data_IF_931603175717
#
_entry.id   IF_931603175717
#
_cell.length_a   1.000
_cell.length_b   1.000
_cell.length_c   1.000
_cell.angle_alpha   90.00
_cell.angle_beta   90.00
_cell.angle_gamma   90.00
#
_symmetry.space_group_name_H-M   'P 1'
#
loop_
_entity.id
_entity.type
_entity.pdbx_description
1 polymer ?
#
# COMPACT_ATOMS: atom_id res chain seq x y z
N UNK A 1 2.67 -147.69 21.93
CA UNK A 1 1.62 -146.50 21.87
C UNK A 1 1.49 -144.84 21.90
N UNK A 2 1.47 -144.87 21.27
CA UNK A 2 0.85 -143.25 21.15
C UNK A 2 2.63 -142.39 20.76
N UNK A 3 2.71 -141.78 19.18
CA UNK A 3 1.93 -140.71 19.18
C UNK A 3 2.73 -139.35 19.57
N UNK A 4 2.93 -138.35 18.57
CA UNK A 4 2.60 -138.15 17.32
C UNK A 4 2.79 -136.74 17.27
N UNK A 5 3.96 -136.07 18.04
CA UNK A 5 4.16 -134.87 18.47
C UNK A 5 5.13 -133.71 17.73
N UNK A 6 5.77 -134.44 16.37
CA UNK A 6 7.01 -133.49 15.91
C UNK A 6 6.17 -132.65 14.92
N UNK A 7 5.64 -131.29 15.78
CA UNK A 7 4.94 -130.55 14.86
C UNK A 7 5.72 -129.55 13.36
N UNK A 8 5.06 -130.18 12.23
CA UNK A 8 5.61 -129.08 11.53
C UNK A 8 5.96 -128.17 11.55
N UNK A 9 7.83 -127.42 11.76
CA UNK A 9 7.50 -126.54 12.44
C UNK A 9 7.61 -125.29 10.66
N UNK A 10 5.95 -124.64 10.65
CA UNK A 10 5.74 -124.74 9.33
C UNK A 10 6.44 -123.75 9.01
N UNK A 11 6.90 -123.34 7.39
CA UNK A 11 7.66 -122.96 6.55
C UNK A 11 7.38 -121.17 6.70
N UNK A 12 5.73 -120.71 7.47
CA UNK A 12 5.89 -119.80 8.31
C UNK A 12 6.56 -119.09 9.47
N UNK A 13 7.28 -120.00 10.14
CA UNK A 13 8.05 -119.87 11.41
C UNK A 13 9.53 -119.32 11.38
N UNK A 14 9.80 -120.31 10.64
CA UNK A 14 11.27 -120.07 9.86
C UNK A 14 11.14 -118.46 8.89
N UNK A 15 10.25 -118.52 7.53
CA UNK A 15 10.11 -117.49 7.08
C UNK A 15 10.04 -116.31 8.17
N UNK A 16 9.19 -115.65 9.18
CA UNK A 16 8.56 -114.96 10.22
C UNK A 16 10.04 -114.81 11.10
N UNK A 17 10.93 -115.62 11.45
CA UNK A 17 12.10 -115.27 11.80
C UNK A 17 13.03 -114.24 11.30
N UNK A 18 13.49 -114.92 9.48
CA UNK A 18 14.14 -114.43 8.96
C UNK A 18 13.78 -112.99 8.63
N UNK A 19 11.92 -112.11 8.75
CA UNK A 19 11.42 -111.11 8.29
C UNK A 19 12.14 -110.63 9.71
N UNK A 20 11.57 -110.89 10.60
CA UNK A 20 12.27 -110.12 11.68
C UNK A 20 13.32 -109.84 12.15
N UNK A 21 14.53 -110.44 11.94
CA UNK A 21 15.97 -110.51 11.56
C UNK A 21 16.40 -109.05 10.82
N UNK A 22 15.38 -109.28 9.99
CA UNK A 22 15.78 -108.47 8.46
C UNK A 22 14.87 -107.12 8.95
N UNK A 23 14.11 -107.05 9.45
CA UNK A 23 13.48 -105.71 10.21
C UNK A 23 14.44 -105.11 11.06
N UNK A 24 14.92 -105.85 12.32
CA UNK A 24 15.64 -105.36 13.12
C UNK A 24 17.08 -104.29 12.87
N UNK A 25 17.50 -105.16 11.33
CA UNK A 25 18.77 -104.50 10.91
C UNK A 25 18.04 -103.34 10.67
N UNK A 26 16.97 -103.55 9.45
CA UNK A 26 16.59 -101.87 9.07
C UNK A 26 16.19 -100.88 10.00
N UNK A 27 15.89 -101.14 11.20
CA UNK A 27 15.37 -100.74 12.66
C UNK A 27 16.73 -100.00 12.88
N UNK A 28 17.15 -100.35 12.93
CA UNK A 28 19.30 -100.27 14.11
C UNK A 28 19.54 -99.36 12.42
N UNK A 29 19.22 -99.11 11.07
CA UNK A 29 19.80 -98.45 10.18
C UNK A 29 19.15 -97.16 10.64
N UNK A 30 17.86 -97.27 10.55
CA UNK A 30 16.88 -96.39 10.89
C UNK A 30 17.23 -95.56 11.97
N UNK A 31 17.89 -96.29 12.98
CA UNK A 31 17.99 -94.96 14.20
C UNK A 31 19.50 -94.38 13.82
N UNK A 32 20.47 -95.15 13.06
CA UNK A 32 21.89 -94.42 12.31
C UNK A 32 21.45 -93.47 11.84
N UNK A 33 20.51 -93.66 10.93
CA UNK A 33 20.17 -92.43 10.06
C UNK A 33 19.77 -91.51 10.50
N UNK A 34 19.00 -91.16 11.78
CA UNK A 34 18.72 -90.48 12.67
C UNK A 34 18.86 -89.64 13.49
N UNK A 35 20.11 -90.33 14.10
CA UNK A 35 21.25 -89.90 14.81
C UNK A 35 22.11 -88.89 14.46
N UNK A 36 22.53 -89.23 12.81
CA UNK A 36 23.08 -88.61 12.25
C UNK A 36 22.79 -87.21 11.55
N UNK A 37 21.14 -87.34 10.90
CA UNK A 37 20.97 -86.61 10.76
C UNK A 37 20.77 -85.18 12.10
N UNK A 38 20.44 -85.50 13.03
CA UNK A 38 20.08 -84.88 14.22
C UNK A 38 21.51 -84.25 14.50
N UNK A 39 22.21 -84.89 14.41
CA UNK A 39 24.03 -84.74 14.84
C UNK A 39 24.31 -83.54 13.42
N UNK A 40 23.43 -83.69 12.43
CA UNK A 40 23.80 -82.52 11.28
C UNK A 40 23.18 -81.36 11.57
N UNK A 41 21.73 -81.60 12.11
CA UNK A 41 20.99 -80.20 12.49
C UNK A 41 21.66 -79.54 13.79
N UNK A 42 22.17 -80.57 14.35
CA UNK A 42 22.63 -79.57 16.13
C UNK A 42 23.90 -78.49 15.18
N UNK A 43 24.59 -78.90 14.77
CA UNK A 43 26.28 -78.69 13.22
C UNK A 43 25.48 -77.20 12.82
N UNK A 44 24.70 -77.27 12.12
CA UNK A 44 23.76 -76.93 11.49
C UNK A 44 23.29 -75.19 12.26
N UNK A 45 23.11 -75.40 13.53
CA UNK A 45 21.69 -74.62 14.22
C UNK A 45 23.28 -74.09 14.97
N UNK A 46 24.45 -74.56 15.51
CA UNK A 46 25.39 -74.00 15.93
C UNK A 46 26.06 -72.93 15.33
N UNK A 47 26.36 -73.47 13.51
CA UNK A 47 26.80 -72.55 13.21
C UNK A 47 25.99 -71.09 12.66
N UNK A 48 24.78 -71.14 12.32
CA UNK A 48 23.40 -70.11 11.88
C UNK A 48 23.95 -69.80 13.83
N UNK A 49 23.61 -69.85 14.63
CA UNK A 49 23.98 -68.48 15.56
C UNK A 49 24.96 -68.52 16.05
N UNK A 50 26.58 -68.92 15.77
CA UNK A 50 27.46 -68.21 15.40
C UNK A 50 27.18 -67.01 14.53
N UNK A 51 27.17 -67.28 13.34
CA UNK A 51 26.42 -66.09 12.11
C UNK A 51 25.50 -65.44 12.59
N UNK A 52 24.83 -65.17 13.42
CA UNK A 52 23.47 -64.33 14.26
C UNK A 52 24.80 -63.70 15.05
N UNK A 53 24.95 -64.11 15.72
CA UNK A 53 26.06 -63.47 16.68
C UNK A 53 27.08 -62.69 16.28
N UNK A 54 27.92 -63.32 15.05
CA UNK A 54 28.46 -61.78 13.93
C UNK A 54 27.84 -60.81 13.77
N UNK A 55 26.61 -60.96 12.93
CA UNK A 55 25.78 -59.99 12.06
C UNK A 55 25.58 -58.91 13.20
N UNK A 56 25.06 -59.44 14.56
CA UNK A 56 24.54 -58.26 15.71
C UNK A 56 26.22 -57.68 16.22
N UNK A 57 27.26 -58.32 16.08
CA UNK A 57 28.28 -57.10 16.52
C UNK A 57 28.41 -56.41 15.28
N UNK A 58 28.71 -57.29 14.00
CA UNK A 58 29.29 -56.13 12.76
C UNK A 58 27.63 -55.09 12.58
N UNK A 59 26.60 -55.15 12.78
CA UNK A 59 25.23 -54.32 12.98
C UNK A 59 25.77 -53.23 14.17
N UNK A 60 26.25 -53.46 15.07
CA UNK A 60 26.79 -52.74 16.07
C UNK A 60 27.47 -51.20 16.25
N UNK A 61 28.49 -52.21 15.30
CA UNK A 61 29.73 -51.23 14.86
C UNK A 61 29.48 -50.48 13.81
N UNK A 62 28.13 -50.64 13.15
CA UNK A 62 27.42 -49.88 11.48
C UNK A 62 26.87 -48.91 12.10
N UNK A 63 25.76 -48.97 13.41
CA UNK A 63 25.33 -48.35 14.16
C UNK A 63 26.02 -46.83 14.69
N UNK A 64 27.11 -47.86 15.41
CA UNK A 64 28.00 -46.53 16.54
C UNK A 64 28.90 -45.68 15.22
N UNK A 65 29.16 -46.22 13.99
CA UNK A 65 30.26 -45.35 12.75
C UNK A 65 28.53 -44.33 12.15
N UNK A 66 27.97 -44.62 12.30
CA UNK A 66 26.47 -43.60 11.72
C UNK A 66 26.51 -42.72 13.02
N UNK A 67 26.23 -42.82 14.44
CA UNK A 67 26.45 -42.13 15.28
C UNK A 67 27.48 -41.01 15.22
N UNK A 68 28.40 -41.86 15.42
CA UNK A 68 29.56 -40.60 15.53
C UNK A 68 29.87 -39.98 14.12
N UNK A 69 29.30 -40.26 13.04
CA UNK A 69 29.39 -39.76 11.61
C UNK A 69 27.88 -38.57 11.69
N UNK A 70 26.75 -38.71 12.32
CA UNK A 70 25.92 -37.88 12.45
C UNK A 70 26.16 -36.27 13.45
N UNK A 71 26.65 -36.87 14.65
CA UNK A 71 27.53 -35.90 15.87
C UNK A 71 28.64 -35.02 15.09
N UNK A 72 29.19 -35.45 14.27
CA UNK A 72 30.53 -34.66 13.12
C UNK A 72 29.46 -33.92 12.46
N UNK A 73 28.64 -34.45 11.71
CA UNK A 73 27.74 -33.30 10.98
C UNK A 73 26.87 -32.15 11.55
N UNK A 74 26.24 -32.46 12.93
CA UNK A 74 25.95 -31.54 13.56
C UNK A 74 26.21 -30.57 13.65
N UNK A 75 27.69 -30.82 14.57
CA UNK A 75 28.72 -29.75 15.26
C UNK A 75 29.07 -29.12 13.78
N UNK A 76 29.48 -29.94 12.90
CA UNK A 76 29.82 -28.93 11.00
C UNK A 76 28.65 -27.93 10.88
N UNK A 77 27.33 -28.35 11.07
CA UNK A 77 26.60 -27.47 10.44
C UNK A 77 25.96 -26.42 12.11
N UNK A 78 26.64 -26.89 12.78
CA UNK A 78 26.14 -25.83 14.06
C UNK A 78 27.40 -24.49 13.82
N UNK A 79 29.09 -25.25 13.41
CA UNK A 79 29.39 -24.44 13.50
C UNK A 79 29.42 -23.17 11.88
N UNK A 80 28.65 -23.83 11.15
CA UNK A 80 28.12 -22.93 9.87
C UNK A 80 27.14 -21.77 10.31
N UNK A 81 26.03 -22.32 10.83
CA UNK A 81 24.81 -21.58 11.36
C UNK A 81 25.26 -20.61 12.33
N UNK A 82 26.56 -20.61 13.19
CA UNK A 82 26.81 -19.65 14.09
C UNK A 82 27.63 -18.38 13.35
N UNK A 83 28.56 -18.96 12.48
CA UNK A 83 29.47 -18.26 11.39
C UNK A 83 28.29 -17.26 10.45
N UNK A 84 27.69 -17.96 9.78
CA UNK A 84 26.43 -17.31 9.00
C UNK A 84 25.64 -16.22 9.61
N UNK A 85 25.27 -16.08 10.99
CA UNK A 85 24.49 -15.48 11.80
C UNK A 85 25.43 -14.04 11.77
N UNK A 86 27.19 -14.26 12.43
CA UNK A 86 27.48 -13.01 12.64
C UNK A 86 28.38 -12.14 11.73
N UNK A 87 28.42 -12.87 10.34
CA UNK A 87 28.42 -12.60 8.82
C UNK A 87 27.38 -11.71 8.33
N UNK A 88 25.88 -12.03 9.05
CA UNK A 88 24.94 -11.09 8.92
C UNK A 88 24.58 -10.16 9.96
N UNK A 89 25.25 -10.47 11.46
CA UNK A 89 25.19 -9.00 12.23
C UNK A 89 26.08 -7.80 11.68
N UNK A 90 26.87 -8.28 11.34
CA UNK A 90 28.12 -7.56 10.83
C UNK A 90 27.68 -6.78 9.95
N UNK A 91 26.65 -7.42 9.03
CA UNK A 91 26.34 -6.83 7.55
C UNK A 91 24.78 -5.85 7.55
N UNK A 92 24.26 -5.87 9.06
CA UNK A 92 23.08 -5.43 9.72
C UNK A 92 23.72 -4.51 9.85
N UNK A 93 24.50 -4.09 10.98
CA UNK A 93 25.11 -2.94 11.49
C UNK A 93 25.63 -1.98 10.67
N UNK A 94 26.54 -2.20 9.53
CA UNK A 94 27.09 -1.77 8.27
C UNK A 94 25.77 -0.87 7.53
N UNK A 95 24.97 -1.33 7.41
CA UNK A 95 23.87 -1.21 6.59
C UNK A 95 22.62 0.02 7.86
N UNK A 96 22.93 -0.45 8.69
CA UNK A 96 22.28 0.60 9.90
C UNK A 96 23.35 2.15 9.77
N UNK A 97 24.32 1.64 10.17
CA UNK A 97 24.99 3.45 10.10
C UNK A 97 25.08 3.80 8.43
N UNK A 98 24.92 3.05 7.44
CA UNK A 98 24.67 4.05 5.86
C UNK A 98 23.63 4.53 5.93
N UNK A 99 22.50 4.04 6.05
CA UNK A 99 20.95 4.48 7.09
C UNK A 99 21.35 5.78 7.58
N UNK A 100 21.89 5.83 8.54
CA UNK A 100 21.70 7.05 9.39
C UNK A 100 22.48 8.61 9.03
N UNK A 101 23.41 7.73 8.10
CA UNK A 101 24.45 9.30 7.45
C UNK A 101 23.70 9.41 6.28
N UNK A 102 22.79 8.14 5.40
CA UNK A 102 22.12 9.14 4.72
C UNK A 102 20.39 9.82 4.90
N UNK A 103 19.93 9.72 5.97
CA UNK A 103 19.38 10.29 6.75
C UNK A 103 19.32 11.72 7.33
N UNK A 104 20.29 11.87 7.81
CA UNK A 104 21.55 12.96 8.45
C UNK A 104 21.49 13.95 7.02
N UNK A 105 22.00 13.20 6.08
CA UNK A 105 22.52 14.35 4.54
C UNK A 105 21.23 14.84 3.85
N UNK A 106 19.98 14.04 4.58
CA UNK A 106 18.45 14.27 3.42
C UNK A 106 17.90 15.74 4.65
N UNK A 107 18.39 15.77 5.63
CA UNK A 107 17.32 16.37 7.07
C UNK A 107 18.43 17.56 6.61
N UNK A 108 19.33 17.35 6.67
CA UNK A 108 20.58 19.00 6.29
C UNK A 108 20.09 19.50 4.93
N UNK A 109 19.82 18.90 3.72
CA UNK A 109 19.32 18.95 3.19
C UNK A 109 18.08 20.18 2.48
N UNK A 110 16.73 19.32 3.48
CA UNK A 110 15.66 19.91 4.08
C UNK A 110 15.54 21.36 4.51
N UNK A 111 16.73 21.34 5.00
CA UNK A 111 16.91 22.14 6.12
C UNK A 111 17.27 23.72 5.23
N UNK A 112 18.53 23.37 4.72
CA UNK A 112 18.60 24.08 3.82
C UNK A 112 17.81 24.66 2.66
N UNK A 113 17.42 23.58 2.08
CA UNK A 113 15.91 23.87 0.89
C UNK A 113 14.54 25.15 1.85
N UNK A 114 14.59 24.69 3.15
CA UNK A 114 13.40 25.15 3.75
C UNK A 114 13.95 27.00 3.90
N UNK A 115 15.35 26.92 4.32
CA UNK A 115 15.92 28.20 4.65
C UNK A 115 16.54 29.04 3.59
N UNK A 116 16.22 28.27 2.17
CA UNK A 116 15.92 29.28 1.43
C UNK A 116 15.13 29.16 0.44
N UNK A 117 13.70 28.74 0.68
CA UNK A 117 12.88 29.11 0.37
C UNK A 117 12.32 29.91 1.35
N UNK A 118 12.27 30.06 2.45
CA UNK A 118 11.93 31.49 3.84
C UNK A 118 12.53 32.91 2.67
N UNK A 119 13.24 32.70 2.31
CA UNK A 119 14.98 33.76 1.49
C UNK A 119 13.99 34.19 0.05
N UNK A 120 13.27 33.38 -0.28
CA UNK A 120 12.98 33.45 -1.90
C UNK A 120 11.42 33.77 -1.61
N UNK A 121 10.31 33.01 -0.58
CA UNK A 121 8.79 33.58 -0.96
C UNK A 121 8.60 34.65 0.45
N UNK A 122 8.00 35.83 -0.29
CA UNK A 122 7.51 37.11 0.56
C UNK A 122 6.28 37.27 0.35
N UNK A 123 5.73 36.77 1.85
CA UNK A 123 3.92 35.99 1.76
C UNK A 123 3.70 37.82 2.16
N UNK A 124 2.93 37.86 0.63
CA UNK A 124 1.83 39.09 0.59
C UNK A 124 0.51 38.49 1.26
N UNK A 125 0.21 39.25 2.14
CA UNK A 125 -1.38 39.22 2.33
C UNK A 125 -2.12 39.67 1.50
N UNK A 126 -3.48 39.01 1.19
CA UNK A 126 -4.37 39.99 0.55
C UNK A 126 -5.60 39.66 0.92
N UNK A 127 -6.44 40.25 0.77
CA UNK A 127 -7.64 40.13 1.54
C UNK A 127 -9.19 39.67 0.08
N UNK A 128 -10.35 39.54 0.67
CA UNK A 128 -11.64 39.65 -0.32
C UNK A 128 -12.07 41.41 0.08
N UNK A 129 -12.02 41.65 -1.25
CA UNK A 129 -12.36 43.09 -1.36
C UNK A 129 -14.39 43.60 -1.14
N UNK A 130 -14.34 42.36 -2.35
CA UNK A 130 -15.86 42.85 -2.99
C UNK A 130 -16.74 41.34 -3.56
N UNK A 131 -18.29 41.57 -2.57
CA UNK A 131 -18.88 39.81 -2.85
C UNK A 131 -20.21 41.05 -4.25
N UNK A 132 -19.50 40.75 -5.64
CA UNK A 132 -20.12 41.12 -6.64
C UNK A 132 -21.22 39.73 -6.83
N UNK A 133 -22.46 40.44 -6.09
CA UNK A 133 -23.81 39.53 -6.38
C UNK A 133 -24.97 40.31 -5.82
N UNK A 134 -26.16 40.08 -6.84
CA UNK A 134 -27.42 40.30 -6.42
C UNK A 134 -28.03 39.14 -6.16
N UNK A 135 -28.67 39.12 -4.63
CA UNK A 135 -29.15 38.06 -4.38
C UNK A 135 -30.52 38.39 -4.59
N UNK A 136 -31.10 39.63 -4.81
CA UNK A 136 -32.83 40.44 -5.12
C UNK A 136 -32.19 41.48 -5.74
N UNK A 137 -33.57 42.18 -6.07
CA UNK A 137 -33.76 43.38 -6.59
C UNK A 137 -33.55 44.81 -5.59
N UNK A 138 -33.18 44.26 -4.66
CA UNK A 138 -33.41 45.14 -3.50
C UNK A 138 -31.92 45.00 -2.98
N UNK A 139 -30.77 44.97 -3.43
CA UNK A 139 -29.55 44.70 -2.91
C UNK A 139 -29.06 44.18 -1.44
N UNK A 140 -29.80 42.79 -1.23
CA UNK A 140 -30.17 42.97 0.17
C UNK A 140 -28.60 42.42 0.89
N UNK A 141 -27.22 41.94 -0.16
CA UNK A 141 -26.04 42.10 0.17
C UNK A 141 -25.54 43.52 0.25
N UNK A 142 -24.75 43.79 1.35
CA UNK A 142 -23.83 45.12 0.81
C UNK A 142 -22.72 44.37 1.50
N UNK A 143 -21.40 44.85 1.02
CA UNK A 143 -20.11 44.42 2.05
C UNK A 143 -20.27 45.33 3.17
N UNK A 144 -20.46 46.53 3.26
CA UNK A 144 -20.33 47.63 3.94
C UNK A 144 -21.56 47.35 5.38
N UNK A 145 -22.53 46.65 5.26
CA UNK A 145 -23.55 46.93 6.18
C UNK A 145 -24.92 45.07 5.30
N UNK A 146 -24.61 43.78 5.99
CA UNK A 146 -25.05 43.16 5.52
C UNK A 146 -26.28 43.04 6.03
N UNK A 147 -27.46 42.62 5.36
CA UNK A 147 -28.87 42.45 6.65
C UNK A 147 -28.94 40.64 6.54
N UNK A 148 -27.95 39.99 6.75
CA UNK A 148 -27.67 38.31 6.55
C UNK A 148 -28.98 37.85 6.24
N UNK A 149 -29.63 37.95 5.45
CA UNK A 149 -30.97 37.73 4.92
C UNK A 149 -30.84 38.52 3.42
N UNK A 150 -31.77 37.25 2.67
CA UNK A 150 -32.27 37.98 1.34
C UNK A 150 -33.85 38.59 1.76
N UNK A 151 -34.53 39.11 1.51
CA UNK A 151 -35.43 39.12 1.30
C UNK A 151 -36.64 38.61 0.18
N UNK A 152 -36.06 37.82 -0.78
CA UNK A 152 -36.50 37.30 -1.24
C UNK A 152 -36.50 35.67 -1.65
N UNK A 153 -35.70 35.37 -0.48
CA UNK A 153 -35.79 34.40 0.37
C UNK A 153 -33.86 33.58 -0.34
N UNK A 154 -34.00 33.74 -2.06
CA UNK A 154 -32.91 33.37 -2.19
C UNK A 154 -31.54 33.18 -2.14
N UNK A 155 -30.54 32.18 -1.97
CA UNK A 155 -29.11 32.52 -1.40
C UNK A 155 -28.01 33.08 -1.65
N UNK A 156 -27.66 33.60 -0.70
CA UNK A 156 -26.45 35.13 -0.24
C UNK A 156 -25.27 34.43 0.39
N UNK A 157 -24.03 35.36 -0.36
CA UNK A 157 -22.76 34.95 0.26
C UNK A 157 -22.75 36.42 1.37
N UNK A 158 -21.92 36.03 2.79
CA UNK A 158 -21.79 36.93 3.42
C UNK A 158 -20.19 37.53 3.96
N UNK A 159 -19.33 37.60 3.93
CA UNK A 159 -18.04 37.99 4.48
C UNK A 159 -17.64 38.06 6.03
N UNK A 160 -17.11 37.47 6.71
CA UNK A 160 -16.92 37.45 7.97
C UNK A 160 -15.52 37.49 7.94
N UNK A 161 -14.84 38.66 9.18
CA UNK A 161 -13.76 39.35 8.91
C UNK A 161 -12.32 38.69 8.26
N UNK A 162 -13.04 39.69 6.93
CA UNK A 162 -11.83 39.63 5.35
C UNK A 162 -11.10 38.37 4.94
N UNK A 163 -11.31 36.89 5.70
CA UNK A 163 -11.19 35.86 5.68
C UNK A 163 -11.85 35.00 5.70
N UNK A 164 -13.15 34.97 6.31
CA UNK A 164 -13.84 33.51 6.19
C UNK A 164 -15.55 33.86 5.34
N UNK A 165 -15.75 32.94 4.51
CA UNK A 165 -16.89 33.57 3.80
C UNK A 165 -18.22 32.25 4.14
N UNK A 166 -19.39 32.90 4.37
CA UNK A 166 -20.42 32.25 4.37
C UNK A 166 -21.68 32.12 3.53
N UNK A 167 -21.81 30.97 2.93
CA UNK A 167 -23.58 30.88 2.27
C UNK A 167 -24.44 30.72 2.89
N UNK A 168 -25.58 31.29 2.88
CA UNK A 168 -26.93 30.91 3.25
C UNK A 168 -27.97 30.97 2.38
N UNK A 169 -29.06 29.64 2.19
CA UNK A 169 -29.97 29.84 1.17
C UNK A 169 -31.32 29.50 2.87
N UNK A 170 -32.64 30.19 2.61
CA UNK A 170 -33.59 29.71 3.37
C UNK A 170 -34.12 28.39 2.79
N UNK A 171 -33.89 27.09 3.92
CA UNK A 171 -34.57 26.38 3.91
C UNK A 171 -35.86 25.99 2.91
N UNK A 172 -35.61 25.60 1.55
CA UNK A 172 -36.88 25.50 0.32
C UNK A 172 -37.27 26.99 -0.14
N UNK A 173 -36.66 28.28 -0.35
CA UNK A 173 -37.41 29.07 -0.46
C UNK A 173 -36.28 29.63 -1.55
N UNK A 174 -36.93 30.40 -2.40
CA UNK A 174 -35.98 31.10 -3.46
C UNK A 174 -34.78 30.23 -4.05
N UNK A 175 -34.17 30.54 -4.94
CA UNK A 175 -32.98 30.52 -5.96
C UNK A 175 -31.63 30.12 -5.84
N UNK A 176 -30.81 29.55 -5.59
CA UNK A 176 -29.56 29.63 -5.30
C UNK A 176 -28.99 30.61 -6.89
N UNK A 177 -28.32 31.78 -5.82
CA UNK A 177 -27.47 32.64 -6.96
C UNK A 177 -26.44 32.61 -6.82
N UNK A 178 -26.09 32.92 -7.95
CA UNK A 178 -24.18 33.58 -8.43
C UNK A 178 -23.48 34.05 -7.41
N UNK A 179 -22.80 34.12 -6.72
CA UNK A 179 -21.76 35.62 -6.50
C UNK A 179 -20.47 35.15 -7.03
N UNK A 180 -19.93 36.40 -6.84
CA UNK A 180 -18.52 36.66 -7.66
C UNK A 180 -17.66 36.94 -6.21
N UNK A 181 -16.68 36.73 -5.74
CA UNK A 181 -15.82 37.57 -5.24
C UNK A 181 -14.62 37.53 -5.41
N UNK A 182 -14.04 39.19 -5.56
CA UNK A 182 -12.77 39.12 -5.80
C UNK A 182 -11.69 39.61 -4.87
N UNK A 183 -10.66 39.39 -5.08
CA UNK A 183 -9.12 40.14 -4.01
C UNK A 183 -9.22 41.46 -4.54
N UNK A 184 -8.88 42.03 -3.22
CA UNK A 184 -8.66 43.18 -3.13
C UNK A 184 -7.21 43.50 -3.78
N UNK A 185 -6.28 43.00 -3.90
CA UNK A 185 -5.31 43.19 -4.83
C UNK A 185 -4.82 41.93 -6.14
N UNK A 186 -5.01 42.81 -7.30
CA UNK A 186 -5.03 42.67 -8.45
C UNK A 186 -3.89 41.45 -8.99
N UNK A 187 -3.64 39.94 -9.16
CA UNK A 187 -2.50 39.92 -9.75
C UNK A 187 -1.61 39.98 -10.93
N UNK A 188 -1.16 41.08 -10.86
CA UNK A 188 -0.49 41.78 -12.60
C UNK A 188 0.78 41.26 -12.28
N UNK A 189 1.43 40.79 -13.42
CA UNK A 189 3.00 40.58 -13.88
C UNK A 189 3.91 42.13 -13.53
N UNK A 190 4.62 41.97 -12.22
CA UNK A 190 5.61 43.16 -11.56
C UNK A 190 6.19 43.28 -12.71
N UNK A 191 6.95 44.76 -12.95
CA UNK A 191 7.30 45.42 -13.92
C UNK A 191 8.59 44.71 -14.40
N UNK A 192 9.46 44.85 -13.35
CA UNK A 192 10.94 44.26 -13.43
C UNK A 192 11.08 43.14 -12.40
N UNK A 193 11.39 41.93 -13.21
CA UNK A 193 11.94 40.72 -11.76
C UNK A 193 13.35 40.06 -12.36
N UNK A 194 14.14 39.02 -11.89
CA UNK A 194 14.99 38.32 -12.27
C UNK A 194 14.38 36.87 -11.66
N UNK A 195 13.42 37.03 -10.75
CA UNK A 195 13.05 35.63 -9.90
C UNK A 195 11.67 35.35 -10.51
N UNK A 196 11.07 34.36 -9.75
CA UNK A 196 9.62 33.75 -10.41
C UNK A 196 8.92 34.38 -9.43
N UNK A 197 7.66 35.29 -9.86
CA UNK A 197 6.71 34.98 -8.89
C UNK A 197 5.65 34.11 -9.00
N UNK A 198 5.10 33.46 -7.81
CA UNK A 198 3.95 32.64 -7.56
C UNK A 198 2.95 33.55 -6.67
N UNK A 199 1.83 33.91 -7.39
CA UNK A 199 -0.03 34.13 -6.83
C UNK A 199 -0.19 32.62 -6.21
N UNK A 200 -0.65 33.02 -4.95
CA UNK A 200 -1.20 31.73 -5.17
C UNK A 200 -2.45 31.78 -3.56
N UNK A 201 -3.88 30.86 -4.08
CA UNK A 201 -4.41 30.91 -2.58
C UNK A 201 -5.53 29.91 -2.28
N UNK A 202 -5.54 29.27 -1.00
CA UNK A 202 -6.28 28.40 -0.58
C UNK A 202 -8.06 28.30 -0.10
N UNK A 203 -8.80 27.50 -0.47
CA UNK A 203 -10.22 27.74 -0.80
C UNK A 203 -10.57 26.50 -0.14
N UNK A 204 -10.60 26.19 1.49
CA UNK A 204 -11.05 25.42 2.25
C UNK A 204 -12.75 25.45 2.45
N UNK A 205 -13.32 24.23 1.96
CA UNK A 205 -14.59 23.99 1.95
C UNK A 205 -15.27 23.74 3.32
N UNK A 206 -16.00 23.69 3.87
CA UNK A 206 -16.94 23.30 4.87
C UNK A 206 -18.75 23.33 4.98
N UNK A 207 -19.52 22.34 4.36
CA UNK A 207 -20.65 21.79 4.21
C UNK A 207 -20.99 21.60 5.82
N UNK A 208 -22.42 22.66 5.74
CA UNK A 208 -23.31 22.35 7.17
C UNK A 208 -24.79 22.19 6.38
N UNK A 209 -25.23 20.68 7.39
CA UNK A 209 -26.29 20.76 7.18
C UNK A 209 -26.69 19.12 6.37
N UNK A 210 -28.04 18.90 5.86
CA UNK A 210 -27.95 17.74 5.14
C UNK A 210 -28.74 18.36 3.63
N UNK A 211 -27.72 18.00 2.70
CA UNK A 211 -28.26 18.49 1.05
C UNK A 211 -28.48 17.11 0.53
N UNK A 212 -30.18 17.45 0.17
CA UNK A 212 -30.84 16.28 -0.76
C UNK A 212 -30.55 15.85 -1.90
N UNK A 213 -30.18 16.82 -2.57
CA UNK A 213 -28.96 16.88 -4.11
C UNK A 213 -27.67 17.05 -3.71
N UNK A 214 -26.94 15.95 -4.16
CA UNK A 214 -25.62 16.45 -4.76
C UNK A 214 -25.42 17.09 -5.52
N UNK A 215 -26.05 17.49 -6.58
CA UNK A 215 -25.74 18.33 -7.84
C UNK A 215 -25.81 19.90 -7.37
N UNK A 216 -26.73 20.42 -6.21
CA UNK A 216 -26.23 21.42 -5.67
C UNK A 216 -25.17 22.09 -4.87
N UNK A 217 -23.66 21.12 -5.13
CA UNK A 217 -22.81 21.38 -4.90
C UNK A 217 -21.53 22.04 -5.42
N UNK A 218 -21.93 22.88 -6.15
CA UNK A 218 -20.93 23.70 -7.28
C UNK A 218 -20.42 24.84 -6.41
N UNK A 219 -18.85 24.73 -6.73
CA UNK A 219 -17.34 25.52 -6.46
C UNK A 219 -16.69 25.60 -7.41
N UNK A 220 -16.58 26.98 -7.69
CA UNK A 220 -15.65 27.25 -8.82
C UNK A 220 -14.89 28.17 -8.34
N UNK A 221 -13.84 27.93 -8.29
CA UNK A 221 -12.20 28.75 -8.47
C UNK A 221 -11.64 28.87 -9.30
N UNK A 222 -10.79 29.97 -9.56
CA UNK A 222 -10.00 30.55 -10.71
C UNK A 222 -9.42 32.45 -10.84
N UNK A 223 -9.04 32.41 -12.15
CA UNK A 223 -8.73 33.42 -12.11
C UNK A 223 -9.27 34.05 -13.79
N UNK A 224 -9.38 35.82 -13.50
CA UNK A 224 -10.16 36.63 -14.53
C UNK A 224 -9.35 37.43 -15.10
N UNK A 225 -9.28 37.44 -16.54
CA UNK A 225 -8.60 38.50 -17.29
C UNK A 225 -9.31 39.65 -17.75
N UNK A 226 -9.68 40.62 -16.71
CA UNK A 226 -10.43 41.70 -16.39
C UNK A 226 -10.06 42.62 -18.17
N UNK A 227 -9.00 42.54 -19.20
CA UNK A 227 -8.81 43.46 -20.14
C UNK A 227 -9.51 42.68 -21.37
N UNK A 228 -8.98 41.09 -20.85
CA UNK A 228 -9.67 40.25 -22.31
C UNK A 228 -11.28 39.45 -21.98
N UNK A 229 -11.96 40.08 -20.45
CA UNK A 229 -12.43 38.94 -20.16
C UNK A 229 -12.59 37.45 -20.04
N UNK A 230 -11.56 37.27 -19.97
CA UNK A 230 -10.70 35.62 -19.96
C UNK A 230 -10.91 34.96 -18.84
N UNK A 231 -11.81 33.76 -18.75
CA UNK A 231 -11.95 32.93 -17.12
C UNK A 231 -11.19 32.11 -17.36
N UNK A 232 -10.34 31.51 -16.26
CA UNK A 232 -9.67 30.20 -16.51
C UNK A 232 -9.89 29.55 -14.97
N UNK A 233 -10.88 28.55 -14.89
CA UNK A 233 -11.11 27.91 -13.51
C UNK A 233 -11.77 26.33 -13.32
N UNK A 234 -11.52 25.88 -11.78
CA UNK A 234 -11.61 24.37 -11.82
C UNK A 234 -12.91 24.68 -11.12
N UNK A 235 -13.48 23.79 -11.56
CA UNK A 235 -15.43 23.58 -11.10
C UNK A 235 -15.30 22.29 -10.57
N UNK A 236 -15.78 22.22 -9.19
CA UNK A 236 -15.49 21.35 -8.15
C UNK A 236 -16.41 20.30 -8.00
N UNK A 237 -17.69 19.96 -8.53
CA UNK A 237 -18.48 19.36 -8.77
C UNK A 237 -18.59 18.49 -10.19
N UNK A 238 -18.02 19.40 -11.31
CA UNK A 238 -17.78 18.95 -12.20
C UNK A 238 -16.38 18.36 -12.70
N UNK A 239 -15.80 18.39 -11.63
CA UNK A 239 -14.50 17.80 -11.65
C UNK A 239 -13.41 18.60 -12.94
N UNK A 240 -13.68 19.41 -13.18
CA UNK A 240 -13.82 19.81 -14.56
C UNK A 240 -12.79 21.17 -14.46
N UNK A 241 -11.86 21.56 -15.90
CA UNK A 241 -11.02 22.96 -15.42
C UNK A 241 -11.49 23.82 -16.82
N UNK A 242 -12.47 24.79 -16.99
CA UNK A 242 -12.60 25.48 -17.86
C UNK A 242 -11.51 26.55 -18.43
N UNK A 243 -11.63 26.52 -19.70
CA UNK A 243 -10.08 27.50 -20.30
C UNK A 243 -11.06 27.80 -21.70
N UNK A 244 -11.35 29.23 -21.56
CA UNK A 244 -11.94 29.71 -22.86
C UNK A 244 -10.98 29.89 -23.80
N UNK A 245 -11.72 29.79 -25.31
CA UNK A 245 -11.25 29.05 -26.69
C UNK A 245 -10.45 27.50 -26.44
N UNK A 246 -11.15 26.96 -25.68
CA UNK A 246 -10.56 25.57 -25.48
C UNK A 246 -11.32 24.47 -24.94
N UNK A 247 -11.50 23.43 -25.27
CA UNK A 247 -11.86 22.19 -24.52
C UNK A 247 -11.64 22.20 -22.95
N UNK A 248 -12.97 21.52 -22.16
CA UNK A 248 -12.65 21.82 -20.92
C UNK A 248 -11.94 20.09 -20.41
N UNK A 249 -11.11 19.94 -19.05
CA UNK A 249 -10.21 19.31 -19.22
C UNK A 249 -10.75 18.83 -17.62
N UNK A 250 -11.40 17.52 -18.15
CA UNK A 250 -11.80 16.37 -17.20
C UNK A 250 -10.80 15.89 -15.91
N UNK A 251 -11.14 15.75 -14.72
CA UNK A 251 -10.46 15.50 -13.81
C UNK A 251 -10.88 14.29 -12.93
N UNK A 252 -10.06 12.87 -12.55
CA UNK A 252 -10.34 12.01 -12.01
C UNK A 252 -9.86 13.08 -10.40
N UNK A 253 -11.00 12.96 -10.12
CA UNK A 253 -10.91 14.00 -8.67
C UNK A 253 -12.52 14.06 -7.81
N UNK A 254 -12.54 14.43 -6.73
CA UNK A 254 -13.83 14.44 -5.34
C UNK A 254 -13.65 15.62 -4.79
N UNK A 255 -14.93 15.77 -4.35
CA UNK A 255 -15.52 16.55 -3.69
C UNK A 255 -15.77 16.66 -2.52
N UNK A 256 -15.18 16.61 -1.43
CA UNK A 256 -15.61 16.08 -0.02
C UNK A 256 -15.50 17.23 1.33
N UNK A 257 -15.80 17.16 1.89
CA UNK A 257 -16.42 17.97 3.49
C UNK A 257 -14.87 18.51 3.81
N UNK A 258 -14.10 19.34 4.23
CA UNK A 258 -13.00 19.96 4.49
C UNK A 258 -11.71 19.80 3.58
N UNK A 259 -12.01 19.47 2.49
CA UNK A 259 -10.90 19.97 1.22
C UNK A 259 -10.48 21.26 1.21
N UNK A 260 -9.52 21.51 1.12
CA UNK A 260 -8.27 22.58 0.48
C UNK A 260 -8.42 22.47 -0.98
N UNK A 261 -9.20 23.31 -1.86
CA UNK A 261 -8.89 23.88 -2.67
C UNK A 261 -7.61 24.91 -3.32
N UNK A 262 -6.61 24.80 -4.16
CA UNK A 262 -6.03 25.91 -4.40
C UNK A 262 -6.06 26.35 -5.95
N UNK A 263 -5.32 27.73 -6.02
CA UNK A 263 -5.13 27.96 -7.38
C UNK A 263 -3.99 28.69 -7.32
N UNK A 264 -2.88 28.53 -8.53
CA UNK A 264 -1.64 29.32 -8.25
C UNK A 264 -0.84 29.96 -9.62
N UNK A 265 -0.48 31.36 -9.85
CA UNK A 265 -0.40 31.88 -10.94
C UNK A 265 0.87 32.00 -10.93
N UNK A 266 1.77 31.70 -11.77
CA UNK A 266 3.01 31.57 -11.91
C UNK A 266 3.58 32.82 -12.84
N UNK A 267 4.43 33.25 -12.46
CA UNK A 267 4.98 34.44 -13.67
C UNK A 267 6.61 34.44 -13.96
N UNK A 268 7.05 33.67 -14.80
CA UNK A 268 8.45 33.53 -15.09
C UNK A 268 9.11 35.05 -14.95
N UNK A 269 10.49 35.11 -14.88
CA UNK A 269 11.43 35.82 -14.62
C UNK A 269 11.19 36.68 -16.00
N UNK A 270 12.22 38.42 -16.23
CA UNK A 270 12.29 38.86 -16.99
C UNK A 270 13.33 38.55 -18.02
N UNK A 271 14.41 37.85 -17.83
CA UNK A 271 15.12 37.42 -18.69
C UNK A 271 14.96 36.04 -19.14
N UNK A 272 14.06 35.32 -19.57
CA UNK A 272 13.03 34.09 -19.53
C UNK A 272 12.55 34.47 -20.34
N UNK A 273 12.20 35.15 -21.73
CA UNK A 273 11.72 35.75 -22.65
C UNK A 273 11.08 34.27 -23.51
N UNK A 274 11.26 32.97 -23.13
CA UNK A 274 10.91 31.80 -23.81
C UNK A 274 9.88 30.90 -22.80
N UNK A 275 9.59 31.57 -21.64
CA UNK A 275 9.00 30.79 -20.56
C UNK A 275 7.55 31.86 -20.19
N UNK A 276 6.50 30.98 -20.76
CA UNK A 276 5.28 31.86 -20.61
C UNK A 276 4.64 31.62 -18.99
N UNK A 277 3.79 32.32 -18.66
CA UNK A 277 3.00 32.57 -17.48
C UNK A 277 2.27 30.93 -17.64
N UNK A 278 1.97 30.80 -16.19
CA UNK A 278 0.89 29.63 -15.98
C UNK A 278 -0.10 29.18 -14.86
N UNK A 279 -0.95 28.73 -14.82
CA UNK A 279 -2.16 28.14 -14.08
C UNK A 279 -1.89 27.22 -13.93
N UNK A 280 -2.20 26.73 -12.28
CA UNK A 280 -2.43 25.49 -11.75
C UNK A 280 -2.94 25.47 -10.63
N UNK A 281 -3.66 24.31 -10.35
CA UNK A 281 -4.54 23.88 -9.03
C UNK A 281 -4.61 22.99 -8.37
N UNK A 282 -4.86 22.85 -7.36
CA UNK A 282 -4.95 22.14 -6.28
C UNK A 282 -5.14 21.41 -5.93
N UNK A 283 -5.42 20.60 -4.91
CA UNK A 283 -6.84 20.05 -4.36
C UNK A 283 -5.65 19.38 -2.76
N UNK A 284 -6.00 19.87 -1.48
CA UNK A 284 -5.06 19.41 -0.41
C UNK A 284 -3.56 19.43 -0.69
N UNK A 285 -3.20 19.99 -0.76
CA UNK A 285 -1.88 20.68 -1.25
C UNK A 285 -1.30 19.87 -2.42
N UNK A 286 -1.58 19.10 -3.25
CA UNK A 286 -1.33 18.29 -4.36
C UNK A 286 -1.82 18.57 -5.56
N UNK A 287 -1.17 19.41 -6.19
CA UNK A 287 -1.37 19.89 -8.23
C UNK A 287 -2.46 18.53 -8.36
N UNK A 288 -3.45 19.11 -8.77
CA UNK A 288 -4.57 18.23 -9.62
C UNK A 288 -4.32 18.93 -11.19
N UNK A 289 -4.54 18.01 -12.09
CA UNK A 289 -4.38 18.27 -13.77
C UNK A 289 -3.07 18.65 -14.08
N UNK A 290 -2.70 19.17 -14.84
CA UNK A 290 -1.65 19.69 -15.50
C UNK A 290 -1.91 21.46 -15.42
N UNK A 291 -0.56 22.36 -15.33
CA UNK A 291 -0.20 23.88 -15.87
C UNK A 291 -0.69 23.96 -16.85
N UNK A 292 -1.27 24.75 -17.15
CA UNK A 292 -1.99 25.91 -18.42
C UNK A 292 -1.40 26.41 -18.48
N UNK A 293 -0.38 26.68 -19.60
CA UNK A 293 0.28 27.52 -20.08
C UNK A 293 -0.41 28.88 -20.75
N UNK A 294 0.07 29.99 -20.40
CA UNK A 294 -0.66 31.02 -20.69
C UNK A 294 0.14 31.68 -22.18
N UNK A 295 -0.33 31.53 -23.20
CA UNK A 295 -0.17 31.91 -24.79
C UNK A 295 0.22 32.84 -24.90
N UNK A 296 -0.38 34.11 -24.09
CA UNK A 296 -0.40 35.41 -24.24
C UNK A 296 0.10 36.20 -22.61
N UNK A 297 0.67 37.57 -22.66
CA UNK A 297 0.77 38.11 -21.64
C UNK A 297 -0.31 38.82 -20.91
N UNK A 298 -0.87 38.11 -20.42
CA UNK A 298 -2.05 38.45 -19.44
C UNK A 298 -0.91 38.84 -17.79
N UNK A 299 -1.01 40.73 -18.30
CA UNK A 299 -0.59 41.62 -17.50
C UNK A 299 -1.52 41.74 -16.46
N UNK A 300 -2.59 41.74 -15.89
CA UNK A 300 -3.68 41.71 -15.26
C UNK A 300 -5.01 40.70 -15.69
N UNK A 301 -4.65 39.48 -13.88
CA UNK A 301 -5.33 39.47 -14.15
C UNK A 301 -6.25 38.89 -12.28
N UNK A 302 -7.00 38.97 -11.96
CA UNK A 302 -8.08 39.07 -10.50
C UNK A 302 -8.28 37.73 -10.32
N UNK A 303 -8.56 37.72 -8.98
CA UNK A 303 -9.24 36.42 -8.77
C UNK A 303 -10.54 36.16 -9.01
N UNK A 304 -11.39 34.94 -9.06
CA UNK A 304 -12.75 34.68 -9.14
C UNK A 304 -12.80 33.45 -8.95
N UNK A 305 -13.75 33.55 -7.60
CA UNK A 305 -14.71 32.15 -6.92
C UNK A 305 -15.92 32.62 -6.76
N UNK A 306 -17.04 31.48 -8.18
CA UNK A 306 -18.17 31.46 -8.00
C UNK A 306 -18.61 30.00 -7.32
N UNK A 307 -19.81 30.11 -7.37
CA UNK A 307 -20.37 29.02 -6.50
C UNK A 307 -22.22 28.66 -6.64
N UNK A 308 -23.18 27.67 -6.07
CA UNK A 308 -24.44 27.60 -5.92
C UNK A 308 -24.79 26.59 -4.87
N UNK A 309 -24.54 26.62 -3.84
CA UNK A 309 -24.69 25.70 -2.30
C UNK A 309 -24.95 26.27 -1.27
N UNK A 310 -26.07 25.44 -0.60
CA UNK A 310 -26.59 25.84 0.45
C UNK A 310 -25.49 25.29 1.64
N UNK A 311 -25.62 26.39 2.43
CA UNK A 311 -24.89 26.25 3.69
C UNK A 311 -23.26 25.61 3.34
N UNK A 312 -22.55 26.92 3.37
CA UNK A 312 -20.85 26.41 3.31
C UNK A 312 -20.56 27.50 4.64
N UNK A 313 -19.53 27.39 4.98
CA UNK A 313 -18.39 28.15 5.96
C UNK A 313 -17.08 28.20 5.33
N UNK A 314 -16.60 28.56 4.62
CA UNK A 314 -15.24 29.02 4.38
C UNK A 314 -14.04 29.34 5.39
N UNK A 315 -13.28 28.95 5.50
CA UNK A 315 -12.03 29.04 5.91
C UNK A 315 -10.72 29.49 5.11
N UNK A 316 -10.25 30.61 4.67
CA UNK A 316 -9.49 30.50 3.43
C UNK A 316 -8.02 31.32 4.27
N UNK A 317 -7.46 30.50 3.50
CA UNK A 317 -5.65 30.87 4.28
C UNK A 317 -4.99 31.69 2.79
N UNK A 318 -4.90 32.89 2.86
CA UNK A 318 -3.85 33.27 1.46
C UNK A 318 -2.66 32.91 1.95
N UNK A 319 -2.01 32.79 0.78
CA UNK A 319 -0.33 32.12 1.70
C UNK A 319 0.64 33.12 0.43
#
# INVERSE_FOLDING_TARGET
MNDGGKSKACASCRLSQNIIKSLKQRLEKVEEIQKLLLEQQGNEIKNLKQNILQLKSEHNICLKQKDDKISSLENALKNKIQKINYDNENKIEKLNVQLKTRNAQKEEKINFLDEKIKKCFIKIKNKWSEIDSKCCLNNCINTKNPLNKCIEGNGFGNLINDENIKYELKNGEGCNRIFLVNAENSFNKPRINFNYFLYYFEVKCKFEGKLENKDGRRLVIGLKNLIKNRDIFYCGNEFTIYIEDSEPVELETCFNDNDVFGCGLVYPPFNKLNEFPYIFFTQNGKQIGKAILLKTSLTHMNLMLSWNVVLLKLILEMI
#
